data_IF_322553296714
#
_entry.id   IF_322553296714
#
_cell.length_a   1.000
_cell.length_b   1.000
_cell.length_c   1.000
_cell.angle_alpha   90.00
_cell.angle_beta   90.00
_cell.angle_gamma   90.00
#
_symmetry.space_group_name_H-M   'P 1'
#
loop_
_entity.id
_entity.type
_entity.pdbx_description
1 polymer ?
#
# COMPACT_ATOMS: atom_id res chain seq x y z
N UNK A 1 -76.76 19.65 55.91
CA UNK A 1 -76.37 19.67 54.61
C UNK A 1 -75.40 19.11 54.41
N UNK A 2 -75.89 17.68 53.53
CA UNK A 2 -74.93 16.75 53.51
C UNK A 2 -74.03 16.87 52.10
N UNK A 3 -72.51 16.97 52.12
CA UNK A 3 -72.04 16.97 51.02
C UNK A 3 -71.33 15.64 50.85
N UNK A 4 -71.62 15.12 49.65
CA UNK A 4 -71.20 13.77 49.04
C UNK A 4 -69.78 13.98 49.00
N UNK A 5 -69.01 13.11 49.53
CA UNK A 5 -67.52 12.73 49.07
C UNK A 5 -66.99 11.16 49.14
N UNK A 6 -67.81 11.20 47.36
CA UNK A 6 -67.27 9.47 46.93
C UNK A 6 -67.08 9.60 45.49
N UNK A 7 -65.96 10.25 44.80
CA UNK A 7 -65.75 9.69 43.42
C UNK A 7 -64.01 10.12 43.10
N UNK A 8 -63.00 9.89 43.45
CA UNK A 8 -62.16 10.30 43.58
C UNK A 8 -60.72 8.90 43.59
N UNK A 9 -61.44 8.12 43.96
CA UNK A 9 -60.29 6.62 44.78
C UNK A 9 -60.42 5.77 43.79
N UNK A 10 -60.40 5.29 42.86
CA UNK A 10 -60.64 4.36 41.15
C UNK A 10 -60.02 4.62 40.51
N UNK A 11 -59.93 5.59 40.04
CA UNK A 11 -59.22 6.81 38.59
C UNK A 11 -57.15 6.52 39.16
N UNK A 12 -57.08 6.76 39.98
CA UNK A 12 -55.93 6.90 40.38
C UNK A 12 -55.24 5.30 40.48
N UNK A 13 -55.66 4.82 40.57
CA UNK A 13 -54.97 3.02 40.62
C UNK A 13 -54.90 2.07 39.52
N UNK A 14 -56.04 3.08 38.51
CA UNK A 14 -55.82 2.46 36.99
C UNK A 14 -54.73 2.99 36.15
N UNK A 15 -54.57 4.24 36.51
CA UNK A 15 -53.35 5.10 35.56
C UNK A 15 -51.82 4.74 36.42
N UNK A 16 -51.57 4.37 38.10
CA UNK A 16 -50.58 3.94 37.88
C UNK A 16 -50.02 2.63 38.06
N UNK A 17 -51.02 1.59 37.90
CA UNK A 17 -50.99 0.15 37.45
C UNK A 17 -51.25 0.59 35.26
N UNK A 18 -51.23 1.06 34.75
CA UNK A 18 -50.75 1.15 33.41
C UNK A 18 -49.31 1.73 33.23
N UNK A 19 -48.85 3.16 33.88
CA UNK A 19 -47.47 3.35 34.06
C UNK A 19 -46.64 2.38 34.87
N UNK A 20 -46.79 1.30 35.50
CA UNK A 20 -46.36 0.01 35.75
C UNK A 20 -46.19 -0.88 34.36
N UNK A 21 -46.78 -1.02 34.29
CA UNK A 21 -46.92 -2.18 33.13
C UNK A 21 -46.46 -1.58 32.11
N UNK A 22 -45.97 -0.04 30.98
CA UNK A 22 -45.17 0.93 30.18
C UNK A 22 -43.87 0.36 31.01
N UNK A 23 -43.71 1.03 32.17
CA UNK A 23 -42.08 0.85 32.33
C UNK A 23 -41.49 -0.86 32.41
N UNK A 24 -42.60 -2.41 32.36
CA UNK A 24 -42.03 -2.99 32.37
C UNK A 24 -41.99 -3.67 31.30
N UNK A 25 -42.72 -2.93 29.79
CA UNK A 25 -42.21 -2.90 28.83
C UNK A 25 -41.10 -2.56 28.08
N UNK A 26 -40.98 -1.30 28.85
CA UNK A 26 -39.41 -0.37 28.57
C UNK A 26 -38.28 -0.58 28.91
N UNK A 27 -38.39 -1.46 29.99
CA UNK A 27 -37.15 -2.41 31.01
C UNK A 27 -36.82 -3.71 30.03
N UNK A 28 -37.67 -4.38 29.16
CA UNK A 28 -37.79 -5.80 28.43
C UNK A 28 -36.97 -5.29 26.65
N UNK A 29 -36.59 -3.96 26.67
CA UNK A 29 -35.93 -3.57 25.44
C UNK A 29 -34.70 -2.64 25.47
N UNK A 30 -34.23 -3.44 27.31
CA UNK A 30 -32.47 -3.64 27.22
C UNK A 30 -32.23 -4.43 26.40
N UNK A 31 -32.39 -4.00 25.05
CA UNK A 31 -31.75 -5.54 24.42
C UNK A 31 -30.15 -5.87 24.67
N UNK A 32 -30.47 -6.98 25.43
CA UNK A 32 -29.04 -8.06 25.67
C UNK A 32 -28.09 -7.91 24.38
N UNK A 33 -27.52 -6.71 24.51
CA UNK A 33 -26.03 -6.81 23.95
C UNK A 33 -25.27 -8.04 23.67
N UNK A 34 -25.44 -9.08 23.25
CA UNK A 34 -24.16 -9.96 23.50
C UNK A 34 -23.00 -9.28 23.12
N UNK A 35 -22.60 -9.32 24.34
CA UNK A 35 -20.96 -8.73 23.73
C UNK A 35 -20.70 -10.09 22.93
N UNK A 36 -20.66 -9.86 21.80
CA UNK A 36 -19.52 -10.52 20.51
C UNK A 36 -18.50 -10.63 21.60
N UNK A 37 -18.05 -11.58 21.99
CA UNK A 37 -16.23 -12.32 22.44
C UNK A 37 -15.62 -12.12 21.43
N UNK A 38 -15.06 -10.59 21.24
CA UNK A 38 -14.28 -10.32 20.07
C UNK A 38 -13.20 -11.66 19.86
N UNK A 39 -13.29 -12.52 18.66
CA UNK A 39 -12.05 -13.64 18.68
C UNK A 39 -10.30 -13.22 18.91
N UNK A 40 -9.76 -13.42 19.24
CA UNK A 40 -8.66 -13.16 20.13
C UNK A 40 -7.63 -13.24 18.55
N UNK A 41 -6.83 -11.79 18.29
CA UNK A 41 -6.59 -11.83 17.07
C UNK A 41 -5.62 -12.74 17.14
N UNK A 42 -5.27 -13.17 15.80
CA UNK A 42 -4.67 -14.50 15.19
C UNK A 42 -3.09 -13.97 15.20
N UNK A 43 -2.57 -14.65 14.58
CA UNK A 43 -0.69 -14.34 14.93
C UNK A 43 -0.48 -14.38 13.33
N UNK A 44 0.19 -13.83 12.47
CA UNK A 44 0.77 -14.09 11.14
C UNK A 44 0.97 -15.79 10.96
N UNK A 45 1.47 -16.53 10.14
CA UNK A 45 1.87 -18.12 10.39
C UNK A 45 3.02 -17.70 9.74
N UNK A 46 4.04 -18.63 10.74
CA UNK A 46 5.78 -18.86 10.56
C UNK A 46 5.43 -19.63 8.76
N UNK A 47 6.03 -19.39 7.87
CA UNK A 47 6.55 -19.59 6.74
C UNK A 47 7.45 -20.76 6.99
N UNK A 48 7.60 -21.84 6.54
CA UNK A 48 8.24 -23.17 6.79
C UNK A 48 8.90 -23.46 5.62
N UNK A 49 10.25 -23.51 5.12
CA UNK A 49 11.15 -23.68 4.06
C UNK A 49 11.12 -25.13 4.06
N UNK A 50 10.51 -26.23 3.14
CA UNK A 50 10.71 -27.68 3.26
C UNK A 50 12.57 -27.81 3.12
N UNK A 51 12.85 -29.06 4.28
CA UNK A 51 14.25 -29.35 3.67
C UNK A 51 14.81 -29.85 2.46
N UNK A 52 14.31 -30.25 1.74
CA UNK A 52 14.78 -30.20 0.56
C UNK A 52 15.47 -29.24 -0.38
N UNK A 53 15.47 -27.58 0.30
CA UNK A 53 15.47 -26.69 -0.17
C UNK A 53 16.73 -26.36 0.72
N UNK A 54 17.81 -27.09 0.80
CA UNK A 54 19.18 -26.51 1.53
C UNK A 54 20.33 -25.78 0.89
N UNK A 55 19.75 -24.84 -0.18
CA UNK A 55 20.45 -23.96 -0.78
C UNK A 55 20.10 -22.47 -0.43
N UNK A 56 20.30 -21.35 -0.21
CA UNK A 56 19.79 -20.18 0.74
C UNK A 56 19.19 -19.75 -0.05
N UNK A 57 19.55 -19.38 -2.21
CA UNK A 57 18.73 -19.41 -3.14
C UNK A 57 17.59 -19.99 -3.60
N UNK A 58 17.85 -21.12 -3.45
CA UNK A 58 16.47 -21.82 -3.89
C UNK A 58 15.55 -21.87 -2.66
N UNK A 59 15.93 -22.12 -1.13
CA UNK A 59 14.84 -21.50 -0.43
C UNK A 59 14.07 -20.08 -0.44
N UNK A 60 15.12 -18.71 -0.49
CA UNK A 60 14.52 -17.21 -1.32
C UNK A 60 13.46 -17.21 -2.01
N UNK A 61 13.54 -18.36 -3.27
CA UNK A 61 12.74 -18.76 -4.55
C UNK A 61 11.28 -19.24 -3.92
N UNK A 62 11.93 -20.03 -3.46
CA UNK A 62 10.55 -21.04 -2.52
C UNK A 62 9.54 -20.09 -1.94
N UNK A 63 10.33 -19.37 -1.36
CA UNK A 63 9.52 -18.40 -0.32
C UNK A 63 8.93 -17.14 -0.93
N UNK A 64 9.63 -16.90 -2.06
CA UNK A 64 9.05 -15.79 -2.73
C UNK A 64 7.69 -16.32 -3.36
N UNK A 65 7.31 -17.95 -3.95
CA UNK A 65 5.76 -18.12 -4.02
C UNK A 65 5.23 -18.57 -2.95
N UNK A 66 5.49 -18.75 -1.88
CA UNK A 66 5.20 -19.59 -1.23
C UNK A 66 4.79 -18.96 0.50
N UNK A 67 5.49 -17.76 0.78
CA UNK A 67 5.28 -16.79 2.08
C UNK A 67 3.89 -16.74 2.00
N UNK A 68 3.14 -16.21 1.20
CA UNK A 68 1.64 -15.95 1.74
C UNK A 68 0.35 -17.05 1.53
N UNK A 69 1.21 -18.51 1.73
CA UNK A 69 0.10 -19.61 1.68
C UNK A 69 -0.62 -19.79 2.85
N UNK A 70 -0.05 -19.72 3.94
CA UNK A 70 -0.64 -19.49 4.93
C UNK A 70 -1.38 -18.68 5.56
N UNK A 71 -1.24 -17.42 5.59
CA UNK A 71 -1.67 -16.44 5.51
C UNK A 71 -3.54 -16.32 5.23
N UNK A 72 -3.13 -16.50 3.85
CA UNK A 72 -4.27 -16.39 2.79
C UNK A 72 -5.34 -18.15 3.34
N UNK A 73 -4.73 -18.93 3.83
CA UNK A 73 -5.61 -20.45 4.54
C UNK A 73 -6.14 -20.09 5.38
N UNK A 74 -6.08 -18.65 6.57
CA UNK A 74 -6.52 -18.13 7.46
C UNK A 74 -8.15 -17.97 7.01
N UNK A 75 -8.89 -18.35 7.97
CA UNK A 75 -10.39 -18.39 8.23
C UNK A 75 -11.04 -16.99 9.05
N UNK A 76 -9.71 -16.34 9.40
CA UNK A 76 -10.11 -14.92 10.26
C UNK A 76 -10.91 -13.83 9.34
N UNK A 77 -11.64 -12.85 10.17
CA UNK A 77 -12.55 -11.67 9.28
C UNK A 77 -11.74 -10.46 9.11
N UNK A 78 -11.37 -9.63 8.31
CA UNK A 78 -10.79 -8.61 7.60
C UNK A 78 -11.73 -8.11 8.32
N UNK A 79 -11.42 -6.67 9.27
CA UNK A 79 -12.01 -5.19 9.58
C UNK A 79 -11.25 -4.38 9.42
N UNK A 80 -11.78 -3.16 10.48
CA UNK A 80 -10.36 -1.91 10.48
C UNK A 80 -9.15 -2.12 11.10
N UNK A 81 -8.63 -3.17 11.52
CA UNK A 81 -7.65 -3.69 12.63
C UNK A 81 -6.95 -4.60 12.12
N UNK A 82 -7.69 -5.46 11.65
CA UNK A 82 -7.31 -7.22 11.34
C UNK A 82 -7.47 -7.33 9.33
N UNK A 83 -6.35 -8.31 9.85
CA UNK A 83 -6.62 -8.59 8.27
C UNK A 83 -6.55 -10.13 8.17
N UNK A 84 -7.56 -11.04 7.82
CA UNK A 84 -7.82 -12.50 7.70
C UNK A 84 -7.59 -12.47 9.17
N UNK A 85 -8.22 -11.68 10.30
CA UNK A 85 -7.80 -12.40 11.90
C UNK A 85 -6.57 -11.62 12.12
N UNK A 86 -5.47 -11.08 11.88
CA UNK A 86 -4.14 -10.94 11.89
C UNK A 86 -4.23 -9.30 12.06
N UNK A 87 -3.43 -8.99 13.25
CA UNK A 87 -3.25 -7.25 13.22
C UNK A 87 -2.72 -6.97 11.90
N UNK A 88 -3.21 -5.61 11.61
CA UNK A 88 -2.45 -4.85 10.39
C UNK A 88 -1.61 -4.91 10.35
N UNK A 89 -1.02 -4.47 11.46
CA UNK A 89 0.26 -3.94 11.84
C UNK A 89 1.39 -5.29 11.84
N UNK A 90 0.92 -6.36 11.99
CA UNK A 90 1.62 -7.77 12.30
C UNK A 90 1.61 -8.00 10.23
N UNK A 91 0.90 -7.76 9.48
CA UNK A 91 0.58 -7.89 8.06
C UNK A 91 1.59 -7.30 7.75
N UNK A 92 1.61 -5.79 7.54
CA UNK A 92 2.50 -4.64 7.43
C UNK A 92 3.80 -5.36 7.32
N UNK A 93 4.06 -5.67 8.88
CA UNK A 93 5.44 -6.15 8.89
C UNK A 93 5.91 -7.40 8.52
N UNK A 94 4.97 -8.30 8.31
CA UNK A 94 5.11 -9.59 7.09
C UNK A 94 5.74 -9.12 5.57
N UNK A 95 4.54 -7.75 5.18
CA UNK A 95 4.90 -7.05 3.99
C UNK A 95 6.16 -6.67 3.76
N UNK A 96 6.63 -6.07 4.58
CA UNK A 96 8.61 -5.70 4.71
C UNK A 96 9.16 -6.64 4.34
N UNK A 97 9.35 -7.60 5.99
CA UNK A 97 9.98 -8.65 5.68
C UNK A 97 10.07 -9.90 3.93
N UNK A 98 8.95 -9.23 3.50
CA UNK A 98 8.61 -10.35 2.27
C UNK A 98 9.07 -9.27 1.42
N UNK A 99 9.21 -7.73 0.90
CA UNK A 99 9.84 -6.84 0.39
C UNK A 99 11.70 -7.20 0.34
N UNK A 100 11.81 -7.69 2.06
CA UNK A 100 13.01 -7.53 2.22
C UNK A 100 14.00 -9.11 1.70
N UNK A 101 12.89 -10.16 1.54
CA UNK A 101 13.46 -11.31 0.96
C UNK A 101 13.31 -11.18 -0.86
N UNK A 102 12.47 -10.57 -1.20
CA UNK A 102 12.68 -10.27 -2.98
C UNK A 102 13.29 -9.37 -3.30
N UNK A 103 13.93 -8.99 -2.40
CA UNK A 103 15.22 -7.72 -2.53
C UNK A 103 16.65 -8.61 -2.78
N UNK A 104 16.71 -9.69 -2.38
CA UNK A 104 17.73 -10.93 -2.45
C UNK A 104 17.64 -11.87 -3.50
N UNK A 105 16.83 -11.42 -4.57
CA UNK A 105 16.63 -12.95 -5.36
C UNK A 105 16.79 -11.73 -6.99
N UNK A 106 16.72 -12.55 -8.14
CA UNK A 106 16.63 -11.92 -9.62
C UNK A 106 15.50 -10.94 -9.22
N UNK A 107 14.89 -10.62 -9.78
CA UNK A 107 13.94 -9.01 -10.26
C UNK A 107 12.99 -10.42 -11.01
N UNK A 108 13.16 -10.85 -11.94
CA UNK A 108 11.88 -12.23 -12.60
C UNK A 108 11.05 -12.95 -11.31
N UNK A 109 11.94 -13.65 -10.59
CA UNK A 109 11.62 -14.46 -9.81
C UNK A 109 10.53 -13.60 -8.60
N UNK A 110 11.38 -12.56 -8.45
CA UNK A 110 10.26 -11.07 -7.01
C UNK A 110 9.16 -10.22 -7.59
N UNK A 111 9.43 -10.31 -9.20
CA UNK A 111 7.75 -10.33 -10.16
C UNK A 111 7.09 -11.37 -9.96
N UNK A 112 8.06 -12.56 -10.05
CA UNK A 112 6.49 -13.96 -10.17
C UNK A 112 5.89 -13.78 -8.51
N UNK A 113 6.63 -13.50 -7.48
CA UNK A 113 6.69 -13.93 -6.30
C UNK A 113 5.55 -12.79 -6.20
N UNK A 114 5.33 -11.19 -6.20
CA UNK A 114 4.25 -10.36 -7.01
C UNK A 114 3.07 -10.77 -7.21
N UNK A 115 3.05 -11.48 -8.63
CA UNK A 115 2.07 -11.90 -9.31
C UNK A 115 1.56 -13.12 -8.30
N UNK A 116 1.98 -14.00 -7.96
CA UNK A 116 1.58 -14.80 -7.05
C UNK A 116 0.47 -13.87 -5.79
N UNK A 117 1.15 -13.21 -5.36
CA UNK A 117 0.28 -12.93 -4.44
C UNK A 117 -0.77 -12.28 -4.66
N UNK A 118 -0.77 -11.44 -5.36
CA UNK A 118 -2.04 -10.73 -6.01
C UNK A 118 -3.17 -11.61 -6.57
N UNK A 119 -2.86 -13.29 -7.08
CA UNK A 119 -3.23 -13.93 -7.43
C UNK A 119 -3.99 -14.85 -6.30
N UNK A 120 -3.62 -14.79 -4.71
CA UNK A 120 -4.29 -15.33 -4.06
C UNK A 120 -4.94 -14.75 -2.98
N UNK A 121 -4.51 -13.52 -3.35
CA UNK A 121 -5.86 -11.63 -2.46
C UNK A 121 -6.63 -11.91 -3.35
N UNK A 122 -6.66 -12.00 -4.58
CA UNK A 122 -7.98 -11.99 -5.66
C UNK A 122 -8.52 -13.36 -5.64
N UNK A 123 -8.11 -14.62 -5.14
CA UNK A 123 -9.09 -15.38 -5.29
C UNK A 123 -9.36 -15.85 -3.62
N UNK A 124 -8.90 -15.29 -3.05
CA UNK A 124 -9.67 -14.82 -1.12
C UNK A 124 -10.81 -14.24 -1.68
N UNK A 125 -10.54 -13.14 -2.18
CA UNK A 125 -11.99 -12.08 -2.64
C UNK A 125 -12.97 -12.51 -3.25
N UNK A 126 -12.60 -13.32 -4.19
CA UNK A 126 -13.65 -14.14 -5.13
C UNK A 126 -14.10 -15.41 -3.98
N UNK A 127 -13.84 -15.98 -3.38
CA UNK A 127 -13.98 -16.72 -2.34
C UNK A 127 -15.25 -16.20 -1.20
N UNK A 128 -14.88 -14.62 -0.96
CA UNK A 128 -15.40 -13.95 0.17
C UNK A 128 -15.46 -12.59 -0.19
N UNK A 129 -16.51 -12.03 -1.33
CA UNK A 129 -17.00 -11.26 -1.49
C UNK A 129 -16.94 -9.40 -0.60
N UNK A 130 -17.48 -10.03 0.51
CA UNK A 130 -17.60 -9.17 1.91
C UNK A 130 -16.36 -9.25 2.68
N UNK A 131 -15.40 -9.80 2.33
CA UNK A 131 -13.86 -9.48 3.00
C UNK A 131 -13.65 -8.19 2.29
N UNK A 132 -13.10 -7.72 3.25
CA UNK A 132 -12.26 -6.02 2.73
C UNK A 132 -10.65 -6.31 2.57
N UNK A 133 -10.26 -7.62 2.21
CA UNK A 133 -9.14 -7.98 2.32
C UNK A 133 -8.37 -7.66 1.01
N UNK A 134 -9.32 -7.70 -0.02
CA UNK A 134 -9.23 -6.89 -1.59
C UNK A 134 -8.40 -5.50 -1.43
N UNK A 135 -9.20 -4.86 -0.60
CA UNK A 135 -8.83 -3.24 -0.41
C UNK A 135 -7.33 -3.22 0.44
N UNK A 136 -7.58 -3.76 1.60
CA UNK A 136 -6.71 -3.80 2.55
C UNK A 136 -5.64 -4.31 1.96
N UNK A 137 -5.20 -5.42 1.63
CA UNK A 137 -3.95 -5.24 0.88
C UNK A 137 -3.30 -4.29 -0.42
N UNK A 138 -4.39 -4.02 -1.38
CA UNK A 138 -4.02 -3.51 -2.51
C UNK A 138 -3.82 -1.91 -1.87
N UNK A 139 -4.51 -1.55 -0.73
CA UNK A 139 -3.94 -0.50 0.02
C UNK A 139 -2.02 -0.54 0.80
N UNK A 140 -1.95 -1.35 1.34
CA UNK A 140 -0.81 -1.69 1.80
C UNK A 140 0.40 -1.86 0.52
N UNK A 141 0.09 -2.55 -0.30
CA UNK A 141 1.30 -3.11 -1.48
C UNK A 141 1.27 -1.56 -2.08
N UNK A 142 0.37 -0.86 -2.71
CA UNK A 142 0.21 0.50 -3.15
C UNK A 142 0.87 1.41 -2.09
N UNK A 143 0.94 1.58 -1.10
CA UNK A 143 1.52 2.38 0.03
C UNK A 143 2.93 2.04 0.17
N UNK A 144 3.40 0.82 0.33
CA UNK A 144 4.84 0.69 0.41
C UNK A 144 5.66 0.47 -1.15
N UNK A 145 4.89 0.37 -1.89
CA UNK A 145 5.85 -0.15 -3.45
C UNK A 145 5.68 1.42 -4.01
N UNK A 146 4.48 2.10 -4.00
CA UNK A 146 4.10 2.96 -5.16
C UNK A 146 4.16 4.24 -4.43
N UNK A 147 3.84 4.69 -3.10
CA UNK A 147 4.17 6.18 -2.63
C UNK A 147 5.56 6.62 -2.67
N UNK A 148 5.33 7.76 -3.32
CA UNK A 148 6.61 8.63 -3.31
C UNK A 148 7.21 9.11 -1.92
N UNK A 149 6.46 8.96 -0.98
CA UNK A 149 7.34 9.23 0.67
C UNK A 149 8.05 7.77 1.13
N UNK A 150 7.81 6.61 0.50
CA UNK A 150 7.88 4.84 0.53
C UNK A 150 9.21 4.68 0.72
N UNK A 151 10.39 4.58 1.34
CA UNK A 151 11.75 4.58 1.93
C UNK A 151 11.60 2.72 1.06
N UNK A 152 10.83 1.81 0.79
CA UNK A 152 10.82 0.96 -0.10
C UNK A 152 10.07 1.00 -1.81
N UNK A 153 9.61 2.43 -2.11
CA UNK A 153 9.19 2.12 -3.14
C UNK A 153 9.78 1.58 -4.21
N UNK A 154 9.64 0.64 -4.69
CA UNK A 154 9.81 -0.06 -6.42
C UNK A 154 8.73 -0.76 -7.02
N UNK A 155 8.85 0.51 -8.02
CA UNK A 155 8.11 0.53 -9.48
C UNK A 155 7.91 -0.77 -10.41
N UNK A 156 9.48 -1.68 -10.11
CA UNK A 156 9.45 -3.14 -11.16
C UNK A 156 8.59 -4.43 -10.13
N UNK A 157 8.45 -3.85 -8.55
CA UNK A 157 8.14 -5.11 -7.84
C UNK A 157 6.20 -4.48 -7.98
N UNK A 158 6.22 -3.16 -7.62
CA UNK A 158 4.74 -2.84 -8.21
C UNK A 158 4.32 -3.44 -9.38
N UNK A 159 4.70 -3.41 -10.74
CA UNK A 159 4.53 -3.46 -11.57
C UNK A 159 3.50 -4.79 -12.01
N UNK A 160 3.80 -5.68 -11.74
CA UNK A 160 2.66 -7.18 -11.84
C UNK A 160 1.54 -7.09 -10.91
N UNK A 161 1.70 -6.55 -9.42
CA UNK A 161 0.65 -6.02 -8.25
C UNK A 161 -0.44 -5.36 -9.39
N UNK A 162 -0.20 -4.43 -9.77
CA UNK A 162 -1.01 -3.19 -10.62
C UNK A 162 -1.32 -3.97 -11.45
N UNK A 163 -0.86 -4.51 -12.63
CA UNK A 163 -1.48 -5.16 -13.72
C UNK A 163 -2.67 -6.02 -13.04
N UNK A 164 -2.35 -6.72 -12.10
CA UNK A 164 -3.17 -7.84 -11.61
C UNK A 164 -4.77 -6.72 -11.90
N UNK A 165 -4.45 -5.76 -10.37
CA UNK A 165 -5.13 -4.47 -10.34
C UNK A 165 -6.56 -4.11 -11.32
N UNK A 166 -5.27 -3.54 -12.64
CA UNK A 166 -6.01 -3.54 -13.59
C UNK A 166 -6.96 -4.12 -14.74
N UNK A 167 -6.38 -5.21 -14.37
CA UNK A 167 -7.61 -6.32 -15.38
C UNK A 167 -8.05 -6.85 -14.48
N UNK A 168 -7.77 -7.28 -12.62
CA UNK A 168 -9.12 -7.85 -12.17
C UNK A 168 -10.52 -7.65 -12.31
N UNK A 169 -11.71 -8.64 -12.54
CA UNK A 169 -12.50 -8.36 -12.29
C UNK A 169 -13.33 -8.00 -10.94
N UNK A 170 -12.76 -8.13 -9.84
CA UNK A 170 -12.94 -7.12 -9.06
C UNK A 170 -12.58 -6.03 -8.44
N UNK A 171 -11.59 -5.84 -9.46
CA UNK A 171 -11.69 -3.94 -9.51
C UNK A 171 -13.27 -3.10 -10.46
N UNK A 172 -13.30 -2.27 -9.27
CA UNK A 172 -13.97 -1.07 -9.75
C UNK A 172 -13.66 -0.52 -11.23
N UNK A 173 -14.82 -0.06 -11.98
CA UNK A 173 -13.82 0.81 -13.20
C UNK A 173 -13.51 1.94 -13.07
N UNK A 174 -13.95 2.46 -12.00
CA UNK A 174 -13.13 4.00 -11.44
C UNK A 174 -12.15 3.80 -10.94
N UNK A 175 -11.31 2.85 -10.54
CA UNK A 175 -10.10 2.41 -9.86
C UNK A 175 -9.36 2.06 -11.20
N UNK A 176 -9.82 1.11 -11.54
CA UNK A 176 -9.54 0.55 -13.02
C UNK A 176 -8.71 1.36 -14.09
N UNK A 177 -9.24 2.56 -14.04
CA UNK A 177 -8.31 3.89 -15.00
C UNK A 177 -7.29 3.90 -14.33
N UNK A 178 -7.32 4.55 -13.32
CA UNK A 178 -6.20 4.73 -12.26
C UNK A 178 -4.83 3.81 -12.39
N UNK A 179 -5.52 2.63 -12.20
CA UNK A 179 -4.00 1.54 -12.24
C UNK A 179 -3.68 0.98 -13.41
N UNK A 180 -4.90 1.37 -15.01
CA UNK A 180 -3.87 1.17 -15.91
C UNK A 180 -2.91 2.42 -16.13
N UNK A 181 -3.03 3.19 -15.77
CA UNK A 181 -2.43 4.32 -15.64
C UNK A 181 -0.93 3.91 -15.12
N UNK A 182 -1.09 3.98 -13.80
CA UNK A 182 -0.01 3.55 -12.72
C UNK A 182 0.76 2.35 -13.33
N UNK A 183 0.24 1.44 -13.70
CA UNK A 183 0.67 0.25 -14.50
C UNK A 183 1.48 0.69 -15.91
N UNK A 184 0.99 1.54 -16.35
CA UNK A 184 2.17 2.28 -18.09
C UNK A 184 3.16 2.65 -17.43
N UNK A 185 2.62 4.02 -16.42
CA UNK A 185 3.77 4.52 -15.65
C UNK A 185 4.89 3.58 -15.35
N UNK A 186 4.86 2.96 -14.48
CA UNK A 186 6.10 1.80 -13.93
C UNK A 186 6.36 1.05 -15.18
N UNK A 187 5.60 0.49 -16.11
CA UNK A 187 6.28 -0.12 -17.02
C UNK A 187 7.14 1.20 -18.37
N UNK A 188 6.93 2.22 -18.09
CA UNK A 188 7.86 3.30 -19.17
C UNK A 188 9.69 2.37 -18.98
N UNK A 189 10.12 2.59 -17.89
CA UNK A 189 11.45 2.72 -17.61
C UNK A 189 12.01 1.47 -16.48
N UNK A 190 11.83 0.23 -16.67
CA UNK A 190 11.81 -0.64 -15.75
C UNK A 190 13.52 -1.16 -15.50
N UNK A 191 13.76 -1.42 -14.65
CA UNK A 191 15.42 -1.70 -14.27
C UNK A 191 15.86 -2.93 -15.76
N UNK A 192 17.20 -2.01 -15.96
CA UNK A 192 18.13 -2.96 -17.13
C UNK A 192 17.56 -2.54 -18.34
N UNK A 193 16.43 -1.46 -18.47
CA UNK A 193 16.16 -1.45 -19.89
C UNK A 193 16.92 0.16 -20.59
N UNK A 194 16.65 0.01 -21.69
CA UNK A 194 17.18 1.73 -22.17
C UNK A 194 16.61 2.61 -21.51
N UNK A 195 17.40 3.67 -20.99
CA UNK A 195 15.74 4.62 -20.91
C UNK A 195 15.53 5.12 -21.96
N UNK A 196 14.40 5.92 -21.26
CA UNK A 196 13.58 6.62 -22.88
C UNK A 196 14.69 7.81 -22.99
N UNK A 197 14.76 8.80 -24.07
CA UNK A 197 15.25 9.33 -25.01
C UNK A 197 14.47 10.50 -24.96
N UNK A 198 14.39 11.99 -23.89
CA UNK A 198 14.40 12.60 -24.50
C UNK A 198 14.99 13.91 -24.28
N UNK A 199 14.55 15.23 -24.75
CA UNK A 199 14.95 16.47 -25.13
C UNK A 199 14.79 16.90 -23.90
N UNK A 200 16.31 18.16 -23.83
CA UNK A 200 16.35 18.92 -22.32
C UNK A 200 17.00 20.00 -22.96
N UNK A 201 16.49 21.32 -22.04
CA UNK A 201 16.93 22.57 -22.81
C UNK A 201 18.00 23.20 -21.37
N UNK A 202 19.21 23.80 -22.02
CA UNK A 202 19.78 24.44 -20.92
C UNK A 202 19.63 25.79 -20.86
N UNK A 203 20.46 26.63 -19.99
CA UNK A 203 19.75 27.80 -19.74
C UNK A 203 19.83 28.55 -20.89
N UNK A 204 20.76 28.16 -21.67
CA UNK A 204 21.38 29.11 -22.92
C UNK A 204 20.89 28.76 -23.75
N UNK A 205 19.46 28.51 -23.76
CA UNK A 205 18.52 28.12 -24.95
C UNK A 205 18.48 26.76 -25.47
N UNK A 206 20.24 25.84 -25.68
CA UNK A 206 20.35 25.33 -26.64
C UNK A 206 19.76 23.88 -26.27
N UNK A 207 19.62 23.37 -27.46
CA UNK A 207 18.72 21.64 -27.23
C UNK A 207 19.89 20.39 -27.12
N UNK A 208 19.57 19.45 -26.73
CA UNK A 208 20.17 17.81 -26.33
C UNK A 208 19.42 17.20 -25.85
N UNK A 209 20.14 15.62 -26.29
CA UNK A 209 19.00 14.79 -26.14
C UNK A 209 19.87 13.78 -25.03
N UNK A 210 19.20 13.32 -23.96
CA UNK A 210 19.47 12.51 -22.85
C UNK A 210 20.43 11.36 -22.90
N UNK A 211 20.27 10.69 -24.09
CA UNK A 211 21.27 9.92 -24.60
C UNK A 211 22.66 10.31 -25.42
N UNK A 212 22.75 11.57 -25.68
CA UNK A 212 24.04 12.55 -26.05
C UNK A 212 25.31 12.35 -24.89
N UNK A 213 24.45 12.35 -23.93
CA UNK A 213 25.15 12.35 -22.34
C UNK A 213 26.30 11.26 -22.71
N UNK A 214 27.82 11.45 -22.49
CA UNK A 214 28.82 10.67 -22.79
C UNK A 214 29.24 10.68 -21.47
N UNK A 215 28.71 9.14 -20.22
CA UNK A 215 29.45 9.38 -18.82
C UNK A 215 28.84 7.80 -18.57
N UNK A 216 30.42 7.28 -17.78
CA UNK A 216 29.93 6.03 -17.40
C UNK A 216 28.67 5.63 -16.45
N UNK A 217 28.08 6.53 -15.77
CA UNK A 217 26.57 6.68 -15.02
C UNK A 217 26.36 7.94 -15.43
N UNK A 218 25.11 8.03 -15.42
CA UNK A 218 24.22 9.71 -15.40
C UNK A 218 23.10 9.34 -14.39
N UNK A 219 23.31 10.47 -13.18
CA UNK A 219 22.60 11.14 -12.42
C UNK A 219 21.45 11.90 -12.89
N UNK A 220 20.55 11.63 -12.98
CA UNK A 220 19.33 12.73 -13.40
C UNK A 220 18.11 12.80 -11.82
N UNK A 221 18.40 14.35 -11.43
CA UNK A 221 17.80 14.70 -10.57
C UNK A 221 17.15 15.81 -10.66
N UNK A 222 15.38 15.61 -10.47
CA UNK A 222 14.23 16.41 -10.82
C UNK A 222 14.36 17.43 -9.99
N UNK A 223 14.12 18.57 -9.91
CA UNK A 223 13.85 19.80 -9.01
C UNK A 223 13.19 20.83 -9.18
N UNK A 224 12.04 21.62 -8.52
CA UNK A 224 12.13 22.77 -8.71
C UNK A 224 12.73 24.00 -7.78
N UNK A 225 12.50 25.38 -8.71
CA UNK A 225 13.38 25.97 -7.87
C UNK A 225 13.06 26.49 -6.36
N UNK A 226 13.77 27.26 -5.78
CA UNK A 226 13.09 27.19 -4.57
C UNK A 226 12.86 25.87 -3.37
N UNK A 227 12.60 25.24 -4.05
CA UNK A 227 12.87 23.38 -3.11
C UNK A 227 13.70 23.35 -1.89
N UNK A 228 13.90 23.76 -0.89
CA UNK A 228 15.02 23.66 -0.13
C UNK A 228 15.31 22.36 0.21
N UNK A 229 14.54 21.27 -0.10
CA UNK A 229 15.39 19.98 0.64
C UNK A 229 15.94 19.67 -0.76
N UNK A 230 15.37 19.90 -1.93
CA UNK A 230 16.30 19.30 -3.27
C UNK A 230 17.84 20.19 -3.13
N UNK A 231 17.86 21.18 -2.79
CA UNK A 231 19.04 22.14 -2.30
C UNK A 231 19.90 21.35 -1.70
N UNK A 232 19.28 21.01 -0.68
CA UNK A 232 19.77 20.16 0.41
C UNK A 232 20.48 18.48 0.10
N UNK A 233 19.69 17.89 -0.79
CA UNK A 233 19.90 16.85 -1.43
C UNK A 233 21.10 16.89 -2.40
N UNK A 234 21.28 17.99 -3.08
CA UNK A 234 22.20 18.11 -4.34
C UNK A 234 23.29 18.51 -3.72
N UNK A 235 23.78 18.94 -2.68
CA UNK A 235 25.05 19.51 -1.72
C UNK A 235 25.66 18.30 -1.07
N UNK A 236 24.47 17.66 -0.62
CA UNK A 236 25.27 16.25 -0.17
C UNK A 236 25.50 15.32 -1.40
N UNK A 237 25.05 15.46 -2.42
CA UNK A 237 25.38 14.40 -3.69
C UNK A 237 26.89 15.51 -4.25
N UNK A 238 26.94 16.81 -4.10
CA UNK A 238 28.37 17.32 -4.83
C UNK A 238 29.44 17.36 -3.33
N UNK A 239 28.45 16.97 -2.35
CA UNK A 239 29.80 17.01 -0.53
C UNK A 239 30.85 15.59 -0.98
N UNK A 240 29.84 14.39 -2.12
CA UNK A 240 30.60 12.87 -1.73
C UNK A 240 32.24 13.00 -2.05
N UNK A 241 32.74 12.67 -1.42
CA UNK A 241 34.23 12.56 -1.91
C UNK A 241 34.61 12.21 -3.59
N UNK A 242 35.95 13.05 -4.10
CA UNK A 242 35.93 12.65 -5.35
C UNK A 242 34.93 12.91 -6.78
N UNK A 243 33.66 13.03 -5.71
CA UNK A 243 32.21 13.54 -7.14
C UNK A 243 32.94 14.15 -8.57
N UNK A 244 33.55 15.58 -8.08
CA UNK A 244 33.72 16.18 -8.74
C UNK A 244 35.38 15.88 -9.44
N UNK A 245 35.87 14.99 -9.22
CA UNK A 245 37.28 14.54 -10.21
C UNK A 245 36.16 13.25 -11.08
N UNK A 246 35.27 12.82 -10.14
CA UNK A 246 34.82 11.64 -11.54
C UNK A 246 33.92 12.21 -12.26
N UNK A 247 33.18 13.70 -12.02
CA UNK A 247 32.37 14.03 -13.51
C UNK A 247 33.78 14.70 -14.02
N UNK A 248 34.84 14.89 -14.01
CA UNK A 248 36.04 15.53 -14.78
C UNK A 248 36.70 13.92 -15.67
N UNK A 249 36.48 13.23 -14.84
CA UNK A 249 36.97 11.88 -15.68
C UNK A 249 35.74 11.37 -16.47
N UNK A 250 34.34 11.74 -16.62
CA UNK A 250 33.26 11.46 -17.24
C UNK A 250 32.96 9.88 -17.07
N UNK A 251 33.36 9.96 -15.29
CA UNK A 251 32.71 8.74 -15.06
C UNK A 251 31.44 8.71 -14.66
N UNK A 252 30.84 9.95 -14.00
CA UNK A 252 29.40 10.68 -13.63
C UNK A 252 29.45 11.80 -14.38
N UNK A 253 27.77 12.03 -14.85
CA UNK A 253 27.12 13.39 -14.93
C UNK A 253 26.41 13.37 -13.97
N UNK A 254 26.17 14.57 -13.75
CA UNK A 254 24.84 14.99 -12.65
C UNK A 254 24.35 16.32 -13.02
N UNK A 255 23.04 15.74 -13.85
CA UNK A 255 22.17 16.45 -14.43
C UNK A 255 21.11 16.61 -13.38
N UNK A 256 21.01 18.28 -13.22
CA UNK A 256 19.88 18.77 -12.71
C UNK A 256 18.32 19.28 -14.03
N UNK A 257 17.67 18.42 -13.41
CA UNK A 257 16.12 19.01 -14.86
C UNK A 257 15.01 19.64 -13.83
N UNK A 258 15.26 20.71 -14.33
CA UNK A 258 14.01 21.85 -13.93
C UNK A 258 12.46 20.92 -14.46
N UNK A 259 11.49 20.99 -13.83
CA UNK A 259 10.58 20.38 -14.34
C UNK A 259 9.07 21.17 -13.82
N UNK A 260 9.47 22.44 -13.85
CA UNK A 260 8.08 23.26 -13.41
C UNK A 260 7.96 24.56 -14.99
N UNK A 261 7.01 24.96 -14.82
CA UNK A 261 6.26 26.05 -16.21
C UNK A 261 7.13 27.36 -15.64
N UNK A 262 7.82 27.66 -14.63
CA UNK A 262 8.52 29.25 -14.03
C UNK A 262 9.76 29.45 -14.58
N UNK A 263 9.89 28.99 -16.07
CA UNK A 263 11.21 29.66 -16.65
C UNK A 263 11.60 30.85 -16.15
N UNK A 264 10.92 31.84 -15.52
CA UNK A 264 11.83 32.83 -15.15
C UNK A 264 12.60 32.47 -13.54
N UNK A 265 12.04 31.86 -12.73
CA UNK A 265 12.88 31.18 -11.62
C UNK A 265 13.96 30.37 -11.84
N UNK A 266 13.83 29.74 -12.76
CA UNK A 266 14.62 28.51 -13.33
C UNK A 266 16.16 29.06 -13.90
N UNK A 267 16.21 30.37 -14.49
CA UNK A 267 17.16 31.09 -15.38
C UNK A 267 17.91 32.07 -14.28
#
# INVERSE_FOLDING_TARGET
MTISGRKYGKEIGSLALSWLLVCLILSSCVSRRQSVKEAAPLQFPTVKVPSVYSDPSEAAEYLSEHYWDAFFALDGRTDSLKIQGVPESEVEQAFANYLGLLSQIPLPQAQKGMKILFGKMEARHLADTASRCYIAFSDIVSRYLYDLNSPLRDEDLYLPFVQGLAESPCTSENYRVAYRHEAEMCSMNPRGSVAPDFVITRRDGSRFRLHQIKAGYTLLFFSNSGCHACKEIIDQVMAIPDIESRMARKEIAVLNVYIDEDLAAWR
#
